data_IF_530902450300
#
_entry.id   IF_530902450300
#
_cell.length_a   1.000
_cell.length_b   1.000
_cell.length_c   1.000
_cell.angle_alpha   90.00
_cell.angle_beta   90.00
_cell.angle_gamma   90.00
#
_symmetry.space_group_name_H-M   'P 1'
#
loop_
_entity.id
_entity.type
_entity.pdbx_description
1 polymer ?
#
# COMPACT_ATOMS: atom_id res chain seq x y z
N UNK A 1 -7.33 -11.74 -2.55
CA UNK A 1 -6.52 -11.62 -1.27
C UNK A 1 -7.12 -10.65 -0.53
N UNK A 2 -7.06 -10.50 0.96
CA UNK A 2 -7.92 -9.65 1.72
C UNK A 2 -6.67 -9.27 2.97
N UNK A 3 -6.45 -7.43 2.43
CA UNK A 3 -5.78 -7.06 3.01
C UNK A 3 -6.45 -5.99 4.47
N UNK A 4 -6.01 -6.20 5.69
CA UNK A 4 -6.24 -5.51 6.51
C UNK A 4 -5.07 -4.10 7.08
N UNK A 5 -5.63 -3.05 6.73
CA UNK A 5 -4.97 -1.64 6.79
C UNK A 5 -5.68 -0.64 7.60
N UNK A 6 -4.23 -0.45 8.50
CA UNK A 6 -4.24 0.86 9.17
C UNK A 6 -3.83 2.11 9.13
N UNK A 7 -4.72 2.60 8.41
CA UNK A 7 -4.64 4.18 7.39
C UNK A 7 -3.91 5.50 8.36
N UNK A 8 -3.40 4.92 9.67
CA UNK A 8 -2.39 6.41 10.10
C UNK A 8 -1.92 7.56 9.02
N UNK A 9 -2.06 8.70 9.93
CA UNK A 9 -1.45 9.78 9.03
C UNK A 9 0.08 9.82 8.89
N UNK A 10 0.67 9.00 9.78
CA UNK A 10 2.15 9.06 9.76
C UNK A 10 2.58 7.29 8.92
N UNK A 11 2.29 6.60 9.30
CA UNK A 11 2.34 5.53 8.40
C UNK A 11 1.04 4.78 8.48
N UNK A 12 0.97 4.12 7.07
CA UNK A 12 0.22 3.12 7.07
C UNK A 12 0.91 1.96 6.71
N UNK A 13 -0.22 0.72 8.03
CA UNK A 13 -0.03 -0.35 8.17
C UNK A 13 -0.61 -1.71 7.52
N UNK A 14 0.05 -2.57 7.01
CA UNK A 14 -0.90 -3.42 6.24
C UNK A 14 -0.76 -4.74 6.35
N UNK A 15 -1.76 -5.62 6.55
CA UNK A 15 -1.40 -7.68 6.85
C UNK A 15 -2.49 -7.96 6.18
N UNK A 16 -1.81 -8.91 5.69
CA UNK A 16 -2.53 -9.85 4.98
C UNK A 16 -2.09 -11.71 4.99
N UNK A 17 -2.93 -12.71 4.64
CA UNK A 17 -2.70 -13.87 5.05
C UNK A 17 -2.22 -14.46 3.37
N UNK A 18 -1.13 -14.91 3.42
CA UNK A 18 -0.68 -15.53 1.59
C UNK A 18 0.14 -16.86 2.12
N UNK A 19 -0.46 -17.83 1.39
CA UNK A 19 0.10 -19.21 1.62
C UNK A 19 0.15 -19.76 2.77
N UNK A 20 -1.44 -19.10 3.51
CA UNK A 20 -1.37 -19.68 4.80
C UNK A 20 -0.38 -19.05 6.00
N UNK A 21 0.59 -18.02 5.57
CA UNK A 21 1.45 -17.43 6.32
C UNK A 21 0.70 -16.22 6.48
N UNK A 22 1.12 -15.26 7.61
CA UNK A 22 0.57 -14.21 7.68
C UNK A 22 1.88 -13.70 7.35
N UNK A 23 1.66 -12.07 6.26
CA UNK A 23 2.29 -11.03 6.27
C UNK A 23 2.34 -9.54 6.59
N UNK A 24 3.19 -8.78 6.60
CA UNK A 24 3.01 -7.34 7.08
C UNK A 24 3.94 -6.60 6.24
N UNK A 25 3.43 -5.41 5.87
CA UNK A 25 4.49 -4.10 5.51
C UNK A 25 3.86 -2.75 5.93
N UNK A 26 4.92 -2.00 6.27
CA UNK A 26 4.66 -0.57 6.65
C UNK A 26 5.40 0.28 5.36
N UNK A 27 4.14 1.24 4.98
CA UNK A 27 4.03 2.87 4.10
C UNK A 27 4.36 3.38 4.96
N UNK A 28 5.26 4.89 5.07
CA UNK A 28 5.05 5.83 5.44
C UNK A 28 3.99 6.74 4.58
N UNK A 29 3.57 7.49 4.86
CA UNK A 29 2.96 8.76 4.58
C UNK A 29 3.26 9.92 3.66
N UNK A 30 4.32 10.05 3.04
CA UNK A 30 5.16 10.80 2.53
C UNK A 30 4.84 11.30 0.93
N UNK A 31 3.61 11.66 0.63
CA UNK A 31 3.49 12.40 -0.41
C UNK A 31 3.89 13.77 -0.94
N UNK A 32 4.12 14.30 -1.92
CA UNK A 32 4.10 15.34 -2.46
C UNK A 32 2.93 15.75 -3.49
N UNK A 33 2.18 17.25 -3.79
CA UNK A 33 1.20 17.46 -4.27
C UNK A 33 1.36 17.40 -6.25
N UNK A 34 2.31 16.94 -6.52
CA UNK A 34 3.29 16.57 -8.05
C UNK A 34 3.62 14.98 -7.72
N UNK A 35 3.67 14.82 -6.73
CA UNK A 35 4.20 13.16 -6.84
C UNK A 35 2.52 12.22 -7.31
N UNK A 36 2.43 11.99 -8.89
CA UNK A 36 1.55 10.80 -9.28
C UNK A 36 2.77 10.05 -9.75
N UNK A 37 1.86 8.72 -9.02
CA UNK A 37 2.54 7.34 -8.88
C UNK A 37 2.04 7.03 -10.41
N UNK A 38 2.36 6.78 -12.08
CA UNK A 38 1.87 6.10 -12.73
C UNK A 38 0.93 4.94 -12.78
N UNK A 39 -0.02 4.76 -12.33
CA UNK A 39 -1.13 4.08 -12.31
C UNK A 39 -1.56 3.94 -13.95
N UNK A 40 -1.06 2.56 -14.54
CA UNK A 40 -1.66 2.02 -15.96
C UNK A 40 -0.75 2.98 -16.48
N UNK A 41 0.32 2.20 -17.56
CA UNK A 41 0.72 2.52 -18.63
C UNK A 41 -0.73 2.43 -19.52
N UNK A 42 -0.39 3.92 -20.49
CA UNK A 42 -0.95 3.70 -22.07
C UNK A 42 -0.54 2.41 -22.37
N UNK A 43 -1.69 1.26 -22.67
CA UNK A 43 -1.75 -0.03 -23.31
C UNK A 43 -2.27 1.00 -24.68
N UNK A 44 -1.77 0.74 -25.16
CA UNK A 44 -1.69 1.24 -27.07
C UNK A 44 -3.01 1.60 -27.63
#
# INVERSE_FOLDING_TARGET
>A
MKICIDDGSTNIKLAWTENGERRNAISPNSFKSEWSAPFGGTQP
#
